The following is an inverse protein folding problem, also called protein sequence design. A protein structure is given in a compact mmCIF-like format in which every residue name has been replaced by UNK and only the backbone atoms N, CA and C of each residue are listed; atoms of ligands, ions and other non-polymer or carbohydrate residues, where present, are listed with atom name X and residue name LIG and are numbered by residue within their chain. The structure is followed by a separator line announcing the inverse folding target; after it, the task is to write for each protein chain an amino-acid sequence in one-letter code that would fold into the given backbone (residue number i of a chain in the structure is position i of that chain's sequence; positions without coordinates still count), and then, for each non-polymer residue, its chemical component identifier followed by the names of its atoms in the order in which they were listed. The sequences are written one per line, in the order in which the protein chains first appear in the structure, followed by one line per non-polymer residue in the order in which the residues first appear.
data_IF_762002151774
#
_entry.id   IF_762002151774
#
_cell.length_a   1.000
_cell.length_b   1.000
_cell.length_c   1.000
_cell.angle_alpha   90.00
_cell.angle_beta   90.00
_cell.angle_gamma   90.00
#
_symmetry.space_group_name_H-M   'P 1'
#
loop_
_entity.id
_entity.type
_entity.pdbx_description
1 polymer ?
#
# COMPACT_ATOMS: atom_id res chain seq x y z
N UNK A 1 3.52 -26.43 -9.51
CA UNK A 1 4.19 -26.09 -8.49
C UNK A 1 3.67 -25.10 -7.84
N UNK A 2 2.70 -25.44 -6.89
CA UNK A 2 1.85 -24.76 -6.13
C UNK A 2 3.06 -23.54 -5.21
N UNK A 3 3.44 -22.24 -6.21
CA UNK A 3 4.08 -20.94 -5.19
C UNK A 3 2.98 -21.16 -3.77
N UNK A 4 3.80 -21.22 -2.73
CA UNK A 4 3.30 -20.51 -1.38
C UNK A 4 3.09 -19.06 -1.48
N UNK A 5 2.35 -18.64 -1.75
CA UNK A 5 1.45 -17.37 -1.61
C UNK A 5 2.07 -16.71 -0.44
N UNK A 6 3.03 -15.80 -0.35
CA UNK A 6 3.78 -15.20 0.68
C UNK A 6 2.89 -14.31 1.13
N UNK A 7 2.42 -14.74 2.79
CA UNK A 7 1.62 -13.82 3.75
C UNK A 7 2.05 -12.86 4.09
N UNK A 8 1.50 -11.77 3.65
CA UNK A 8 1.65 -10.22 4.01
C UNK A 8 0.86 -9.75 5.23
N UNK A 9 2.07 -10.31 6.41
CA UNK A 9 0.80 -9.50 7.93
C UNK A 9 0.89 -7.89 7.65
N UNK A 10 1.69 -6.93 7.03
CA UNK A 10 0.91 -5.52 7.01
C UNK A 10 -0.43 -5.45 5.76
N UNK A 11 -0.37 -6.51 5.21
CA UNK A 11 -1.23 -6.42 4.22
C UNK A 11 -1.92 -7.97 3.88
N UNK A 12 -3.22 -8.52 5.31
CA UNK A 12 -3.36 -9.92 5.19
C UNK A 12 -4.61 -10.09 3.71
N UNK A 13 -4.62 -9.33 3.22
CA UNK A 13 -5.72 -9.56 2.32
C UNK A 13 -5.60 -9.03 0.73
N UNK A 14 -4.37 -8.94 0.76
CA UNK A 14 -3.62 -8.41 -0.59
C UNK A 14 -4.52 -7.21 -1.24
N UNK A 15 -5.05 -6.07 -0.49
CA UNK A 15 -5.49 -5.16 -0.64
C UNK A 15 -4.94 -4.55 -1.90
N UNK A 16 -3.58 -3.97 -1.57
CA UNK A 16 -3.19 -3.55 -2.71
C UNK A 16 -2.91 -4.47 -4.17
N UNK A 17 -3.02 -5.56 -4.57
CA UNK A 17 -3.45 -6.18 -5.85
C UNK A 17 -5.00 -5.69 -6.11
N UNK A 18 -5.77 -5.50 -5.25
CA UNK A 18 -7.04 -5.51 -5.76
C UNK A 18 -7.14 -3.60 -6.29
N UNK A 19 -6.37 -2.80 -5.59
CA UNK A 19 -6.41 -1.55 -6.61
C UNK A 19 -5.98 -1.56 -7.83
N UNK A 20 -6.81 -0.86 -8.18
CA UNK A 20 -5.97 0.35 -10.04
C UNK A 20 -4.81 0.38 -9.46
N UNK A 21 -4.09 0.89 -10.93
CA UNK A 21 -2.95 1.81 -10.60
C UNK A 21 -2.95 3.46 -10.29
N UNK A 22 -4.39 3.96 -10.36
CA UNK A 22 -4.54 5.48 -9.97
C UNK A 22 -4.72 5.38 -8.93
N UNK A 23 -5.58 4.19 -8.10
CA UNK A 23 -5.27 4.21 -6.78
C UNK A 23 -4.41 4.39 -5.99
N UNK A 24 -3.63 3.03 -6.49
CA UNK A 24 -2.31 3.44 -5.60
C UNK A 24 -1.43 4.68 -6.00
N UNK A 25 -1.47 5.02 -7.02
CA UNK A 25 -0.46 6.71 -7.38
C UNK A 25 -1.57 7.54 -6.02
N UNK A 26 -2.90 7.74 -5.96
CA UNK A 26 -3.19 8.71 -5.26
C UNK A 26 -2.88 8.12 -3.61
N UNK A 27 -3.40 6.67 -3.08
CA UNK A 27 -2.60 6.51 -1.98
C UNK A 27 -0.93 6.72 -1.60
N UNK A 28 -0.15 6.82 -2.64
CA UNK A 28 1.22 6.46 -2.48
C UNK A 28 1.57 8.59 -2.19
N UNK A 29 0.52 9.19 -2.96
CA UNK A 29 0.60 10.64 -3.15
C UNK A 29 0.31 11.12 -1.76
N UNK A 30 -0.82 10.41 -1.58
CA UNK A 30 -1.30 10.60 0.23
C UNK A 30 0.32 10.30 1.05
N UNK A 31 0.05 9.09 1.16
CA UNK A 31 1.06 8.56 1.88
C UNK A 31 2.72 9.71 2.37
N UNK A 32 3.32 10.08 0.89
CA UNK A 32 4.30 11.34 0.90
C UNK A 32 3.86 12.29 1.57
N UNK A 33 2.89 12.73 1.18
CA UNK A 33 2.44 14.39 2.18
C UNK A 33 1.77 14.16 3.52
N UNK A 34 1.36 13.20 4.16
CA UNK A 34 1.26 12.69 5.77
C UNK A 34 2.65 12.63 6.31
N UNK A 35 3.88 11.49 5.38
CA UNK A 35 5.02 12.12 6.01
C UNK A 35 5.98 13.32 6.05
N UNK A 36 5.43 13.98 4.85
CA UNK A 36 6.44 15.01 4.74
C UNK A 36 5.95 16.39 5.75
N UNK A 37 4.59 16.48 5.61
CA UNK A 37 3.88 18.00 6.31
C UNK A 37 3.46 17.26 7.67
N UNK A 38 2.63 16.43 7.88
CA UNK A 38 1.92 15.64 8.87
C UNK A 38 2.76 15.26 10.16
N UNK A 39 3.63 14.78 9.96
CA UNK A 39 4.69 13.90 11.00
C UNK A 39 5.81 14.66 11.28
N UNK A 40 6.52 15.72 10.64
CA UNK A 40 6.86 16.86 11.39
C UNK A 40 6.54 17.57 12.42
N UNK A 41 5.07 17.79 12.66
CA UNK A 41 4.27 18.37 13.45
C UNK A 41 4.24 18.02 14.84
#
# INVERSE_FOLDING_TARGET
MAANAEFNWADPLLLDQQLTADERMVRDAAAAYCQDKLMPR
#
